data_IF_985840047071
#
_entry.id   IF_985840047071
#
_cell.length_a   1.000
_cell.length_b   1.000
_cell.length_c   1.000
_cell.angle_alpha   90.00
_cell.angle_beta   90.00
_cell.angle_gamma   90.00
#
_symmetry.space_group_name_H-M   'P 1'
#
loop_
_entity.id
_entity.type
_entity.pdbx_description
1 polymer ?
#
# COMPACT_ATOMS: atom_id res chain seq x y z
N UNK A 1 40.22 -44.41 60.44
CA UNK A 1 39.09 -44.21 60.00
C UNK A 1 39.21 -42.39 59.66
N UNK A 2 40.24 -41.81 60.17
CA UNK A 2 40.52 -40.45 59.03
C UNK A 2 40.73 -40.76 57.57
N UNK A 3 41.59 -41.67 56.87
CA UNK A 3 41.55 -41.89 55.53
C UNK A 3 39.99 -41.54 54.56
N UNK A 4 38.98 -42.28 55.46
CA UNK A 4 37.76 -42.26 54.77
C UNK A 4 37.12 -40.95 55.30
N UNK A 5 37.51 -40.34 55.87
CA UNK A 5 36.83 -38.72 55.81
C UNK A 5 37.52 -38.10 55.08
N UNK A 6 39.11 -37.86 55.00
CA UNK A 6 39.38 -37.27 53.79
C UNK A 6 39.07 -37.74 52.16
N UNK A 7 39.21 -38.99 52.08
CA UNK A 7 38.56 -39.37 50.92
C UNK A 7 36.81 -38.61 50.52
N UNK A 8 36.34 -38.30 51.24
CA UNK A 8 35.07 -38.56 51.14
C UNK A 8 34.69 -36.72 50.51
N UNK A 9 35.69 -35.89 51.68
CA UNK A 9 35.32 -34.69 51.52
C UNK A 9 36.43 -33.73 50.50
N UNK A 10 37.48 -34.63 49.66
CA UNK A 10 38.19 -34.70 48.53
C UNK A 10 36.82 -35.27 47.15
N UNK A 11 36.45 -35.99 47.28
CA UNK A 11 35.12 -35.99 46.39
C UNK A 11 33.94 -35.10 46.57
N UNK A 12 33.85 -34.20 47.40
CA UNK A 12 32.60 -33.48 47.87
C UNK A 12 33.00 -32.28 47.27
N UNK A 13 34.04 -31.73 47.76
CA UNK A 13 34.82 -30.84 47.02
C UNK A 13 35.14 -30.90 45.47
N UNK A 14 35.35 -31.67 44.45
CA UNK A 14 35.20 -31.91 43.57
C UNK A 14 34.15 -32.12 42.50
N UNK A 15 32.98 -32.80 43.32
CA UNK A 15 31.78 -32.28 42.99
C UNK A 15 31.00 -30.29 42.92
N UNK A 16 31.38 -30.23 43.88
CA UNK A 16 31.13 -28.73 44.03
C UNK A 16 31.90 -28.01 43.19
N UNK A 17 33.17 -28.22 42.77
CA UNK A 17 34.14 -27.47 41.80
C UNK A 17 33.09 -27.50 40.75
N UNK A 18 33.41 -29.29 40.28
CA UNK A 18 33.05 -29.61 39.04
C UNK A 18 31.63 -28.87 38.59
N UNK A 19 30.35 -29.06 39.30
CA UNK A 19 29.54 -27.94 39.20
C UNK A 19 29.68 -26.75 38.97
N UNK A 20 30.71 -26.27 39.44
CA UNK A 20 30.54 -24.31 39.70
C UNK A 20 31.11 -23.84 38.52
N UNK A 21 31.85 -24.85 37.49
CA UNK A 21 32.74 -24.69 36.67
C UNK A 21 31.76 -25.26 35.27
N UNK A 22 30.87 -26.52 35.34
CA UNK A 22 30.32 -27.34 34.25
C UNK A 22 29.07 -26.26 33.76
N UNK A 23 28.32 -25.83 34.72
CA UNK A 23 26.57 -25.49 34.61
C UNK A 23 26.79 -24.20 34.14
N UNK A 24 27.39 -23.19 34.46
CA UNK A 24 27.64 -21.91 33.90
C UNK A 24 28.36 -22.21 32.38
N UNK A 25 29.19 -23.21 31.86
CA UNK A 25 29.42 -23.56 30.12
C UNK A 25 28.60 -24.28 29.60
N UNK A 26 27.68 -25.24 30.07
CA UNK A 26 26.79 -25.71 29.57
C UNK A 26 25.36 -24.59 29.17
N UNK A 27 25.63 -23.46 30.06
CA UNK A 27 24.01 -22.20 30.24
C UNK A 27 25.08 -21.35 28.69
N UNK A 28 26.07 -21.24 29.18
CA UNK A 28 26.87 -20.46 28.17
C UNK A 28 26.61 -20.69 26.52
N UNK A 29 27.04 -22.09 26.19
CA UNK A 29 26.34 -22.88 24.93
C UNK A 29 25.11 -23.08 24.82
N UNK A 30 24.40 -23.64 25.55
CA UNK A 30 22.95 -23.66 25.47
C UNK A 30 22.71 -22.55 24.65
N UNK A 31 23.22 -20.92 25.43
CA UNK A 31 22.58 -19.42 25.17
C UNK A 31 23.03 -19.30 23.91
N UNK A 32 24.69 -19.85 23.11
CA UNK A 32 25.05 -19.27 22.04
C UNK A 32 24.68 -20.25 20.93
N UNK A 33 24.32 -21.58 21.12
CA UNK A 33 23.16 -22.30 20.26
C UNK A 33 21.53 -21.58 20.02
N UNK A 34 21.17 -21.13 21.08
CA UNK A 34 19.95 -20.68 20.71
C UNK A 34 19.82 -19.55 19.84
N UNK A 35 21.00 -18.41 20.59
CA UNK A 35 21.65 -17.05 19.43
C UNK A 35 21.16 -17.41 18.22
N UNK A 36 22.22 -18.76 17.64
CA UNK A 36 22.82 -19.14 16.51
C UNK A 36 21.31 -19.89 15.93
N UNK A 37 20.44 -19.79 16.48
CA UNK A 37 19.11 -20.54 15.55
C UNK A 37 18.16 -18.70 15.68
N UNK A 38 18.45 -18.24 16.06
CA UNK A 38 17.62 -16.96 15.71
C UNK A 38 16.88 -16.57 16.81
N UNK A 39 16.87 -17.06 18.27
CA UNK A 39 16.25 -17.22 19.64
C UNK A 39 16.81 -16.17 20.67
N UNK A 40 16.78 -14.87 20.82
CA UNK A 40 17.34 -13.63 21.35
C UNK A 40 16.50 -13.28 22.79
N UNK A 41 15.33 -14.33 22.86
CA UNK A 41 14.60 -14.16 24.30
C UNK A 41 15.32 -13.88 25.18
N UNK A 42 16.15 -14.19 25.75
CA UNK A 42 16.13 -14.51 27.12
C UNK A 42 17.90 -14.18 27.47
N UNK A 43 18.21 -13.24 28.00
CA UNK A 43 19.20 -13.39 28.88
C UNK A 43 19.96 -14.64 29.58
N UNK A 44 21.45 -14.55 29.88
CA UNK A 44 21.78 -15.47 31.03
C UNK A 44 21.97 -14.96 32.18
N UNK A 45 21.59 -15.45 33.19
CA UNK A 45 21.86 -15.32 34.94
C UNK A 45 23.65 -15.04 34.88
N UNK A 46 24.31 -13.89 35.70
CA UNK A 46 25.44 -13.77 35.83
C UNK A 46 25.69 -14.41 37.48
N UNK A 47 25.84 -15.55 37.45
CA UNK A 47 26.23 -15.92 38.87
C UNK A 47 27.56 -16.26 39.65
N UNK A 48 28.49 -15.64 38.37
CA UNK A 48 30.14 -15.55 38.78
C UNK A 48 30.82 -14.23 39.09
N UNK A 49 31.56 -13.81 39.86
CA UNK A 49 32.13 -12.71 39.77
C UNK A 49 33.62 -12.78 38.90
N UNK A 50 33.92 -13.43 38.83
CA UNK A 50 35.12 -14.70 37.93
C UNK A 50 35.50 -14.50 36.57
N UNK A 51 36.09 -15.58 35.49
CA UNK A 51 36.05 -15.16 34.21
C UNK A 51 34.82 -15.43 33.48
N UNK A 52 34.25 -16.94 34.20
CA UNK A 52 32.71 -16.94 33.92
C UNK A 52 31.87 -15.93 33.79
N UNK A 53 31.66 -15.21 35.08
CA UNK A 53 31.18 -14.18 35.31
C UNK A 53 31.23 -13.55 34.19
N UNK A 54 32.70 -12.84 33.68
CA UNK A 54 32.85 -11.77 32.75
C UNK A 54 32.41 -11.96 31.35
N UNK A 55 32.77 -13.63 31.09
CA UNK A 55 32.18 -14.08 29.83
C UNK A 55 30.62 -14.02 29.89
N UNK A 56 30.07 -14.09 30.79
CA UNK A 56 28.09 -14.34 30.53
C UNK A 56 27.80 -12.75 30.83
N UNK A 57 28.31 -11.87 30.92
CA UNK A 57 28.41 -10.28 30.50
C UNK A 57 28.36 -10.12 29.29
N UNK A 58 29.44 -10.55 29.09
CA UNK A 58 29.91 -10.25 27.48
C UNK A 58 29.34 -10.24 26.76
N UNK A 59 28.40 -11.53 26.92
CA UNK A 59 27.31 -12.33 26.16
C UNK A 59 25.81 -11.87 25.82
N UNK A 60 25.90 -11.51 27.28
CA UNK A 60 24.69 -10.24 27.33
C UNK A 60 24.51 -9.41 26.70
N UNK A 61 25.71 -8.84 26.42
CA UNK A 61 26.22 -7.08 25.65
C UNK A 61 26.30 -7.89 24.47
N UNK A 62 26.65 -8.75 23.66
CA UNK A 62 26.39 -9.39 22.74
C UNK A 62 25.15 -9.60 21.83
N UNK A 63 24.16 -9.96 22.69
CA UNK A 63 22.83 -10.77 22.90
C UNK A 63 22.19 -9.30 22.76
N UNK A 64 22.26 -7.97 24.04
CA UNK A 64 21.46 -6.43 23.79
C UNK A 64 21.97 -6.28 22.26
N UNK A 65 23.29 -5.93 21.69
CA UNK A 65 23.42 -5.48 20.75
C UNK A 65 22.60 -6.50 19.47
N UNK A 66 22.78 -7.54 19.58
CA UNK A 66 21.90 -8.04 18.49
C UNK A 66 20.28 -7.99 18.44
N UNK A 67 19.82 -8.00 19.11
CA UNK A 67 18.42 -7.26 19.53
C UNK A 67 18.27 -6.16 19.09
N UNK A 68 19.61 -4.85 19.67
CA UNK A 68 19.06 -3.74 19.19
C UNK A 68 18.96 -3.55 17.55
N UNK A 69 19.92 -4.34 17.17
CA UNK A 69 20.00 -4.46 15.77
C UNK A 69 18.64 -4.66 14.95
N UNK A 70 18.04 -6.26 15.42
CA UNK A 70 16.94 -6.52 15.06
C UNK A 70 15.76 -5.86 15.00
N UNK A 71 15.62 -5.14 16.54
CA UNK A 71 14.74 -4.13 16.37
C UNK A 71 15.23 -2.72 15.18
N UNK A 72 16.28 -2.61 15.23
CA UNK A 72 15.94 -1.38 14.73
C UNK A 72 15.64 -1.87 12.60
N UNK A 73 16.47 -2.93 12.37
CA UNK A 73 15.89 -3.91 11.11
C UNK A 73 14.26 -3.86 11.01
N UNK A 74 13.64 -4.26 12.06
CA UNK A 74 12.54 -4.21 12.29
C UNK A 74 11.69 -3.07 12.31
N UNK A 75 11.57 -2.19 12.52
CA UNK A 75 11.59 -0.49 12.75
C UNK A 75 11.74 -0.17 11.40
N UNK A 76 12.67 -0.36 10.92
CA UNK A 76 13.01 0.61 9.52
C UNK A 76 12.31 -0.62 8.42
N UNK A 77 11.91 -1.83 8.36
CA UNK A 77 11.65 -2.55 7.21
C UNK A 77 9.58 -2.49 7.47
N UNK A 78 9.37 -1.26 8.43
CA UNK A 78 7.63 -0.60 8.60
C UNK A 78 7.90 0.91 8.00
N UNK A 79 9.58 1.54 7.70
CA UNK A 79 9.40 2.76 7.38
C UNK A 79 9.71 3.13 5.49
N UNK A 80 10.15 1.65 5.52
CA UNK A 80 10.69 1.03 3.92
C UNK A 80 10.40 0.17 3.70
N UNK A 81 10.14 -0.03 2.47
CA UNK A 81 9.63 -1.08 2.15
C UNK A 81 10.71 -2.43 2.22
N UNK A 82 10.07 -3.49 2.35
CA UNK A 82 11.26 -4.85 2.29
C UNK A 82 12.43 -4.88 1.24
N UNK A 83 11.51 -4.52 -0.13
CA UNK A 83 12.26 -4.52 -1.43
C UNK A 83 13.47 -3.08 -1.32
N UNK A 84 13.08 -2.34 -0.89
CA UNK A 84 13.73 -1.25 -1.24
C UNK A 84 14.88 -1.10 0.35
N UNK A 85 14.62 -1.75 1.28
CA UNK A 85 15.45 -1.87 2.20
C UNK A 85 16.46 -2.92 1.78
N UNK A 86 15.94 -4.08 1.54
CA UNK A 86 17.45 -5.37 0.57
C UNK A 86 18.04 -3.83 -0.11
N UNK A 87 17.79 -3.47 -0.89
CA UNK A 87 18.20 -2.69 -2.30
C UNK A 87 19.25 -1.68 -1.38
N UNK A 88 18.77 -1.04 -0.26
CA UNK A 88 19.92 -0.50 0.27
C UNK A 88 20.94 -0.68 1.02
N UNK A 89 20.62 -2.23 1.43
CA UNK A 89 21.50 -3.20 2.70
C UNK A 89 22.53 -3.75 2.00
N UNK A 90 22.05 -4.62 0.85
CA UNK A 90 22.60 -5.46 0.21
C UNK A 90 24.09 -4.98 -1.11
N UNK A 91 23.23 -3.92 -1.61
CA UNK A 91 23.77 -3.12 -2.70
C UNK A 91 25.15 -2.34 -2.08
N UNK A 92 26.39 -3.05 -2.86
CA UNK A 92 27.58 -1.56 -2.56
C UNK A 92 27.49 -0.41 -2.34
N UNK A 93 26.80 0.49 -3.63
CA UNK A 93 26.05 1.35 -3.90
C UNK A 93 24.70 2.10 -3.20
N UNK A 94 24.34 1.17 -2.58
CA UNK A 94 22.67 1.31 -1.93
C UNK A 94 22.79 2.92 -1.18
N UNK A 95 23.54 3.04 -0.71
CA UNK A 95 23.31 4.90 0.41
C UNK A 95 23.74 5.64 -0.78
N UNK A 96 24.41 5.68 -1.75
CA UNK A 96 25.14 6.40 -2.56
C UNK A 96 23.70 7.66 -3.46
N UNK A 97 23.78 8.41 -3.06
CA UNK A 97 23.15 9.47 -4.47
C UNK A 97 23.39 9.59 -5.25
N UNK A 98 21.91 9.49 -6.30
CA UNK A 98 21.87 9.41 -7.46
C UNK A 98 20.82 8.22 -7.74
N UNK A 99 20.15 8.27 -9.14
CA UNK A 99 19.56 7.25 -9.65
C UNK A 99 19.87 6.73 -10.86
N UNK A 100 18.95 6.20 -11.52
CA UNK A 100 19.17 5.46 -12.85
C UNK A 100 18.13 5.17 -13.65
N UNK A 101 18.18 5.65 -14.86
CA UNK A 101 16.78 5.62 -15.93
C UNK A 101 16.17 3.73 -15.85
N UNK A 102 15.07 3.90 -15.37
CA UNK A 102 14.39 2.63 -15.83
C UNK A 102 12.78 2.67 -15.84
N UNK A 103 12.24 1.88 -16.89
CA UNK A 103 10.79 2.01 -17.67
C UNK A 103 10.43 1.62 -16.41
N UNK A 104 9.10 2.17 -15.84
CA UNK A 104 8.11 1.70 -14.93
C UNK A 104 6.80 1.33 -14.55
N UNK A 105 6.36 0.97 -14.16
CA UNK A 105 5.01 1.00 -13.85
C UNK A 105 4.25 2.18 -12.45
N UNK A 106 3.62 2.95 -13.22
CA UNK A 106 3.02 3.88 -11.56
C UNK A 106 1.60 3.64 -11.70
N UNK A 107 1.34 3.00 -10.34
CA UNK A 107 -0.27 3.08 -9.87
C UNK A 107 -0.33 4.17 -8.85
N UNK A 108 -1.01 4.81 -8.93
CA UNK A 108 -1.30 6.09 -7.75
C UNK A 108 -3.53 5.61 -7.86
N UNK A 109 -4.16 5.80 -6.40
CA UNK A 109 -5.09 5.59 -5.91
C UNK A 109 -5.27 6.56 -5.14
N UNK A 110 -6.80 6.83 -5.13
CA UNK A 110 -6.87 7.79 -3.97
C UNK A 110 -8.46 7.72 -4.10
N UNK A 111 -9.28 7.65 -2.27
CA UNK A 111 -10.39 7.55 -1.91
C UNK A 111 -11.20 8.96 -2.25
N UNK A 112 -12.64 8.63 -2.83
CA UNK A 112 -13.56 9.42 -2.88
C UNK A 112 -13.96 9.61 -1.43
N UNK A 113 -14.63 11.03 -1.07
CA UNK A 113 -15.15 11.14 0.45
C UNK A 113 -14.88 11.04 0.97
N UNK A 114 -13.16 10.38 1.35
CA UNK A 114 -12.67 10.53 2.36
C UNK A 114 -12.06 11.97 3.45
N UNK A 115 -11.61 12.80 2.70
CA UNK A 115 -11.71 14.12 3.14
C UNK A 115 -12.69 14.50 4.12
N UNK A 116 -13.41 14.43 3.54
CA UNK A 116 -15.20 15.01 3.87
C UNK A 116 -15.37 14.30 5.55
N UNK A 117 -15.35 12.64 5.21
CA UNK A 117 -15.33 12.08 6.74
C UNK A 117 -14.08 11.89 7.62
N UNK A 118 -12.56 12.38 6.96
CA UNK A 118 -11.84 13.11 7.83
C UNK A 118 -12.07 13.97 8.95
N UNK A 119 -12.49 15.35 7.98
CA UNK A 119 -12.98 16.44 8.77
C UNK A 119 -14.39 16.12 9.58
N UNK A 120 -14.97 15.41 9.82
CA UNK A 120 -15.77 15.28 10.51
C UNK A 120 -15.95 14.56 11.53
N UNK A 121 -15.15 13.71 11.44
CA UNK A 121 -15.05 12.17 12.26
C UNK A 121 -13.80 13.01 13.59
N UNK A 122 -14.03 11.68 14.53
CA UNK A 122 -13.20 11.90 15.52
C UNK A 122 -11.98 10.82 15.11
N UNK A 123 -10.28 11.94 15.09
CA UNK A 123 -9.39 11.53 14.90
C UNK A 123 -8.82 10.28 15.06
N UNK A 124 -9.17 9.50 15.96
CA UNK A 124 -8.52 8.19 16.22
C UNK A 124 -9.08 7.18 15.45
N UNK A 125 -10.35 7.68 15.55
CA UNK A 125 -11.61 6.50 14.74
C UNK A 125 -11.26 6.73 13.27
N UNK A 126 -10.55 7.64 12.51
CA UNK A 126 -10.50 8.43 11.30
C UNK A 126 -9.27 7.77 11.25
N UNK A 127 -7.81 8.00 12.44
CA UNK A 127 -6.57 7.39 11.99
C UNK A 127 -6.97 5.65 11.88
N UNK A 128 -7.93 5.24 12.47
CA UNK A 128 -7.94 3.25 12.40
C UNK A 128 -8.39 2.66 10.98
N UNK A 129 -9.55 3.67 11.17
CA UNK A 129 -10.12 3.45 9.26
C UNK A 129 -9.14 3.33 8.51
N UNK A 130 -8.60 4.56 8.64
CA UNK A 130 -6.96 4.92 7.35
C UNK A 130 -6.07 3.86 7.53
N UNK A 131 -6.03 3.33 8.47
CA UNK A 131 -4.25 2.14 9.10
C UNK A 131 -5.08 0.88 8.27
N UNK A 132 -6.64 0.45 8.49
CA UNK A 132 -7.13 -0.52 8.05
C UNK A 132 -7.02 -0.84 6.09
N UNK A 133 -7.81 0.55 5.67
CA UNK A 133 -7.53 0.57 4.45
C UNK A 133 -5.78 0.77 4.14
N UNK A 134 -5.25 0.98 4.16
CA UNK A 134 -3.59 0.94 3.72
C UNK A 134 -2.71 0.31 4.06
N UNK A 135 -3.66 -0.77 5.33
CA UNK A 135 -3.04 -2.20 5.26
C UNK A 135 -2.93 -2.77 4.46
N UNK A 136 -4.67 -3.36 3.98
CA UNK A 136 -5.32 -3.95 3.10
C UNK A 136 -4.95 -3.16 1.39
N UNK A 137 -4.20 -2.63 1.26
CA UNK A 137 -4.03 -1.74 0.09
C UNK A 137 -2.16 -2.00 -0.28
N UNK A 138 -1.37 -1.97 0.97
CA UNK A 138 -0.41 -2.43 0.77
C UNK A 138 -0.03 -4.09 0.51
N UNK A 139 -1.09 -4.84 1.44
CA UNK A 139 -0.76 -6.46 1.15
C UNK A 139 -0.99 -6.52 -0.25
N UNK A 140 -2.29 -6.36 -0.95
CA UNK A 140 -2.45 -6.32 -2.35
C UNK A 140 -1.02 -6.01 -3.04
N UNK A 141 -0.58 -4.80 -3.15
CA UNK A 141 0.42 -4.34 -4.27
C UNK A 141 1.94 -4.87 -3.37
N UNK A 142 1.69 -5.73 -2.70
CA UNK A 142 3.25 -6.82 -2.23
C UNK A 142 2.84 -8.00 -2.89
N UNK A 143 1.72 -8.01 -2.77
CA UNK A 143 1.29 -9.68 -3.34
C UNK A 143 1.52 -9.69 -5.06
N UNK A 144 1.33 -8.55 -5.66
CA UNK A 144 1.42 -8.29 -6.68
C UNK A 144 2.77 -7.96 -7.45
N UNK A 145 3.93 -7.68 -6.00
CA UNK A 145 4.91 -7.41 -6.68
C UNK A 145 5.39 -6.37 -6.83
N UNK A 146 4.36 -5.24 -6.54
CA UNK A 146 5.10 -4.10 -6.58
C UNK A 146 5.34 -3.41 -5.14
N UNK A 147 5.95 -1.98 -5.06
CA UNK A 147 6.47 -1.63 -3.94
C UNK A 147 5.70 -0.25 -3.04
N UNK A 148 5.01 -0.55 -1.94
CA UNK A 148 4.87 1.19 -2.27
C UNK A 148 5.68 1.86 -1.86
N UNK A 149 5.63 3.36 -2.45
CA UNK A 149 6.88 4.28 -2.69
C UNK A 149 6.56 5.05 -1.15
N UNK A 150 5.12 5.98 -1.17
CA UNK A 150 4.63 6.67 -0.32
C UNK A 150 3.21 6.50 0.18
N UNK A 151 2.71 6.77 0.97
CA UNK A 151 1.62 7.31 1.18
C UNK A 151 1.10 8.62 1.24
N UNK A 152 0.23 9.32 0.88
CA UNK A 152 -0.14 10.96 0.50
C UNK A 152 -1.12 10.88 0.92
N UNK A 153 -1.77 11.05 2.21
CA UNK A 153 -2.96 10.65 3.15
C UNK A 153 -3.76 9.49 2.68
N UNK A 154 -4.96 9.65 2.31
CA UNK A 154 -5.59 8.10 1.96
C UNK A 154 -4.98 7.52 0.43
N UNK A 155 -4.01 8.81 -0.62
CA UNK A 155 -3.63 8.05 -1.59
C UNK A 155 -2.52 7.30 -1.41
N UNK A 156 -2.24 6.02 -2.44
CA UNK A 156 -1.61 5.44 -2.47
C UNK A 156 -0.99 5.47 -3.59
N UNK A 157 0.88 5.65 -3.07
CA UNK A 157 1.69 6.00 -4.44
C UNK A 157 2.15 4.33 -4.63
N UNK A 158 2.45 3.52 -5.59
CA UNK A 158 2.87 2.05 -5.70
C UNK A 158 3.95 2.28 -7.17
N UNK A 159 4.86 1.38 -7.15
CA UNK A 159 5.57 1.37 -8.39
C UNK A 159 6.32 0.09 -8.51
N UNK A 160 6.10 -0.66 -9.87
CA UNK A 160 6.16 -1.90 -10.10
C UNK A 160 7.59 -2.07 -11.39
N UNK A 161 8.35 -2.84 -11.26
CA UNK A 161 9.34 -2.66 -12.04
C UNK A 161 10.94 -1.98 -11.00
N UNK A 162 10.48 -1.50 -10.11
CA UNK A 162 11.97 -0.46 -9.31
C UNK A 162 11.38 -1.23 -7.47
N UNK A 163 12.49 -1.51 -6.79
CA UNK A 163 13.85 -1.46 -6.96
C UNK A 163 14.14 -3.07 -8.04
N UNK A 164 12.89 -4.00 -7.12
CA UNK A 164 13.01 -5.24 -8.16
C UNK A 164 12.44 -5.01 -9.63
N UNK A 165 13.44 -5.30 -10.75
CA UNK A 165 12.90 -5.30 -12.15
C UNK A 165 12.58 -6.44 -12.64
N UNK A 166 11.09 -6.42 -13.30
CA UNK A 166 10.05 -7.15 -13.33
C UNK A 166 9.92 -6.63 -14.70
N UNK A 167 9.99 -7.94 -16.12
CA UNK A 167 9.40 -7.50 -17.44
C UNK A 167 8.13 -7.58 -17.32
N UNK A 168 7.29 -8.10 -16.82
CA UNK A 168 5.71 -7.94 -16.67
C UNK A 168 5.12 -6.96 -15.60
N UNK A 169 5.98 -6.14 -15.70
CA UNK A 169 5.55 -4.60 -14.49
C UNK A 169 4.34 -3.81 -14.72
N UNK A 170 3.66 -4.04 -15.90
CA UNK A 170 2.91 -3.69 -16.57
C UNK A 170 1.26 -4.05 -16.14
N UNK A 171 1.88 -5.43 -16.15
CA UNK A 171 0.75 -6.61 -16.56
C UNK A 171 0.23 -7.01 -14.90
N UNK A 172 1.31 -7.16 -13.94
CA UNK A 172 1.48 -6.53 -12.42
C UNK A 172 0.86 -5.51 -12.18
N UNK A 173 1.09 -4.52 -12.31
CA UNK A 173 0.39 -3.27 -11.66
C UNK A 173 -0.97 -2.99 -12.20
N UNK A 174 -1.91 -3.59 -13.47
CA UNK A 174 -2.64 -3.92 -13.93
C UNK A 174 -3.64 -5.04 -13.08
N UNK A 175 -3.39 -6.13 -12.91
CA UNK A 175 -3.85 -6.78 -11.99
C UNK A 175 -3.94 -6.18 -10.46
N UNK A 176 -3.10 -5.72 -10.18
CA UNK A 176 -2.83 -5.15 -8.80
C UNK A 176 -3.73 -4.02 -8.53
N UNK A 177 -4.15 -3.09 -9.67
CA UNK A 177 -4.95 -2.35 -9.62
C UNK A 177 -6.41 -3.00 -9.52
N UNK A 178 -7.04 -3.61 -10.22
CA UNK A 178 -8.15 -4.76 -10.15
C UNK A 178 -8.56 -5.16 -8.89
N UNK A 179 -7.20 -5.58 -8.27
CA UNK A 179 -7.37 -6.76 -7.03
C UNK A 179 -7.29 -5.96 -5.96
N UNK A 180 -7.32 -4.61 -5.96
CA UNK A 180 -7.70 -3.12 -5.31
C UNK A 180 -8.98 -3.09 -5.05
N UNK A 181 -9.36 -2.64 -6.28
CA UNK A 181 -10.79 -2.30 -6.48
C UNK A 181 -11.80 -3.87 -6.11
N UNK A 182 -11.23 -4.54 -5.82
CA UNK A 182 -12.18 -6.29 -5.37
C UNK A 182 -11.74 -6.10 -3.38
N UNK A 183 -10.54 -5.56 -3.02
CA UNK A 183 -10.75 -5.76 -2.09
C UNK A 183 -11.53 -4.08 -1.33
N UNK A 184 -11.04 -3.13 -1.65
CA UNK A 184 -12.94 -2.24 -1.10
C UNK A 184 -13.78 -2.89 -1.03
N UNK A 185 -14.51 -3.32 -2.55
CA UNK A 185 -15.62 -4.14 -1.83
C UNK A 185 -15.86 -4.92 -1.07
N UNK A 186 -14.56 -5.87 -0.21
CA UNK A 186 -14.50 -6.33 1.10
C UNK A 186 -14.41 -5.34 2.29
N UNK A 187 -13.59 -4.17 2.44
CA UNK A 187 -13.86 -2.85 3.27
C UNK A 187 -15.28 -2.64 3.49
N UNK A 188 -15.67 -2.59 2.31
CA UNK A 188 -17.28 -1.79 2.23
C UNK A 188 -17.99 -2.54 2.84
N UNK A 189 -18.13 -3.69 2.68
CA UNK A 189 -18.96 -4.76 3.77
C UNK A 189 -18.68 -4.64 5.00
N UNK A 190 -17.13 -4.76 5.34
CA UNK A 190 -16.84 -5.02 6.88
C UNK A 190 -17.65 -3.67 7.70
N UNK A 191 -17.25 -2.55 6.63
CA UNK A 191 -17.40 -0.99 7.26
C UNK A 191 -19.27 -0.80 7.16
N UNK A 192 -20.17 -1.08 6.34
CA UNK A 192 -21.86 -1.60 6.14
C UNK A 192 -22.14 -2.03 7.54
N UNK A 193 -21.33 -3.33 8.05
CA UNK A 193 -21.96 -3.80 9.83
C UNK A 193 -21.54 -3.21 10.72
N UNK A 194 -20.43 -2.04 10.30
CA UNK A 194 -19.85 -1.79 11.65
C UNK A 194 -20.18 0.13 11.68
N UNK A 195 -21.49 0.22 10.53
CA UNK A 195 -22.06 1.65 10.21
C UNK A 195 -21.34 2.68 9.82
N UNK A 196 -19.94 2.34 9.40
CA UNK A 196 -19.59 3.25 8.68
C UNK A 196 -19.72 3.39 7.10
N UNK A 197 -18.80 4.75 6.73
CA UNK A 197 -19.62 5.38 5.42
C UNK A 197 -18.88 4.11 4.31
N UNK A 198 -19.32 4.02 3.46
CA UNK A 198 -18.97 3.67 2.30
C UNK A 198 -17.73 4.35 1.45
N UNK A 199 -16.88 4.10 1.25
CA UNK A 199 -15.63 4.73 0.10
C UNK A 199 -15.29 3.97 -0.91
N UNK A 200 -15.09 4.85 -2.02
CA UNK A 200 -15.15 4.30 -3.49
C UNK A 200 -13.70 4.91 -3.89
N UNK A 201 -13.04 4.06 -4.59
CA UNK A 201 -11.34 4.30 -4.96
C UNK A 201 -11.12 4.89 -6.39
N UNK A 202 -10.57 5.57 -7.06
CA UNK A 202 -10.19 5.78 -8.01
C UNK A 202 -8.41 5.10 -8.30
N UNK A 203 -8.40 4.80 -9.55
CA UNK A 203 -7.16 4.26 -9.33
C UNK A 203 -6.20 4.58 -10.98
N UNK A 204 -5.12 5.28 -10.94
CA UNK A 204 -5.12 5.91 -12.42
C UNK A 204 -3.33 5.15 -12.10
N UNK A 205 -2.54 4.00 -14.03
CA UNK A 205 -1.87 3.37 -14.01
C UNK A 205 -1.21 3.76 -15.33
N UNK A 206 0.23 4.20 -15.25
CA UNK A 206 1.16 4.53 -16.20
C UNK A 206 2.03 4.30 -16.15
N UNK A 207 2.55 3.61 -17.99
CA UNK A 207 3.94 2.90 -17.71
C UNK A 207 5.13 3.77 -18.18
N UNK A 208 6.14 4.28 -17.91
CA UNK A 208 6.94 5.11 -18.44
C UNK A 208 8.50 5.37 -18.24
N UNK A 209 9.34 5.98 -18.76
CA UNK A 209 10.55 6.25 -17.81
C UNK A 209 10.43 6.98 -16.51
N UNK A 210 11.20 6.58 -15.62
CA UNK A 210 11.12 7.44 -14.28
C UNK A 210 13.18 7.20 -13.99
N UNK A 211 13.62 8.25 -13.24
CA UNK A 211 14.16 8.23 -12.17
C UNK A 211 14.19 7.07 -10.83
N UNK A 212 15.45 6.57 -10.74
CA UNK A 212 14.60 5.94 -9.30
C UNK A 212 15.99 5.43 -8.74
N UNK A 213 16.18 5.78 -7.54
CA UNK A 213 17.02 5.87 -6.55
C UNK A 213 17.06 6.72 -5.19
N UNK A 214 18.21 7.02 -4.44
CA UNK A 214 18.43 7.70 -3.56
C UNK A 214 18.10 9.24 -3.69
N UNK A 215 17.51 10.10 -3.25
CA UNK A 215 17.35 11.53 -3.28
C UNK A 215 17.48 11.97 -2.37
N UNK A 216 17.66 13.23 -1.68
CA UNK A 216 17.74 13.89 -0.13
C UNK A 216 19.26 14.43 -0.20
N UNK A 217 19.04 14.60 1.00
CA UNK A 217 20.80 14.68 1.93
C UNK A 217 21.73 14.13 2.93
N UNK A 218 22.64 13.93 3.30
CA UNK A 218 23.19 12.88 3.85
C UNK A 218 22.16 13.10 5.41
N UNK A 219 21.51 14.52 5.72
CA UNK A 219 20.86 14.27 6.96
C UNK A 219 19.72 13.33 6.67
N UNK A 220 19.24 13.42 5.66
CA UNK A 220 17.66 12.68 5.30
C UNK A 220 17.88 12.59 3.54
N UNK A 221 17.51 11.30 3.48
CA UNK A 221 17.50 10.61 2.32
C UNK A 221 15.99 9.99 2.50
N UNK A 222 15.60 9.57 1.04
CA UNK A 222 14.90 8.67 0.76
C UNK A 222 14.77 7.79 -0.75
N UNK A 223 14.52 6.94 -0.99
CA UNK A 223 14.28 6.06 -2.33
C UNK A 223 13.23 6.48 -3.10
N UNK A 224 13.46 6.77 -3.77
CA UNK A 224 12.07 7.56 -4.86
C UNK A 224 12.33 7.44 -5.73
N UNK A 225 11.22 7.49 -6.65
CA UNK A 225 11.19 7.51 -8.63
C UNK A 225 10.17 8.58 -8.73
N UNK A 226 11.08 9.57 -9.68
CA UNK A 226 10.90 10.86 -10.12
C UNK A 226 11.14 11.13 -11.38
N UNK A 227 9.71 11.80 -12.10
CA UNK A 227 9.71 11.78 -13.46
C UNK A 227 8.20 11.75 -14.03
N UNK A 228 8.31 12.30 -15.15
CA UNK A 228 7.07 12.58 -16.04
C UNK A 228 6.15 11.33 -16.06
N UNK A 229 6.77 10.22 -15.75
CA UNK A 229 5.41 9.04 -15.68
C UNK A 229 5.17 9.35 -14.10
N UNK A 230 5.75 9.59 -13.19
CA UNK A 230 4.58 9.85 -12.40
C UNK A 230 4.03 10.76 -12.14
N UNK A 231 4.23 12.01 -12.63
CA UNK A 231 3.00 13.10 -12.81
C UNK A 231 2.18 12.67 -13.64
N UNK A 232 2.45 11.92 -14.46
CA UNK A 232 1.21 11.27 -15.80
C UNK A 232 -0.07 10.35 -15.02
N UNK A 233 0.74 9.51 -13.60
CA UNK A 233 -0.28 8.88 -13.07
C UNK A 233 -1.12 9.50 -12.02
N UNK A 234 -0.21 10.46 -11.21
CA UNK A 234 -1.49 11.09 -10.59
C UNK A 234 -2.24 12.00 -11.78
N UNK A 235 -2.08 12.83 -12.27
CA UNK A 235 -3.22 13.18 -13.87
C UNK A 235 -4.18 11.93 -13.47
N UNK A 236 -3.67 11.33 -14.01
CA UNK A 236 -4.68 10.03 -14.69
C UNK A 236 -5.67 9.42 -13.47
N UNK A 237 -5.05 9.31 -12.32
CA UNK A 237 -5.61 9.12 -11.15
C UNK A 237 -6.83 9.97 -10.81
N UNK A 238 -6.30 11.47 -11.04
CA UNK A 238 -7.41 12.36 -10.79
C UNK A 238 -8.41 12.75 -11.68
N UNK A 239 -7.94 12.40 -12.95
CA UNK A 239 -9.48 11.31 -13.52
C UNK A 239 -10.43 10.87 -13.56
N UNK A 240 -10.12 10.04 -12.23
CA UNK A 240 -10.98 8.62 -12.24
C UNK A 240 -11.83 9.21 -11.21
N UNK A 241 -13.55 8.47 -11.73
CA UNK A 241 -14.40 7.89 -10.66
C UNK A 241 -14.35 7.24 -10.11
N UNK A 242 -15.09 7.04 -8.74
CA UNK A 242 -15.26 5.73 -7.66
C UNK A 242 -15.34 4.47 -8.30
N UNK A 243 -14.51 3.90 -8.07
CA UNK A 243 -14.68 2.31 -8.25
C UNK A 243 -13.38 1.61 -10.01
N UNK A 244 -13.42 3.28 -10.74
CA UNK A 244 -12.48 3.27 -12.13
C UNK A 244 -11.30 3.20 -11.72
N UNK A 245 -10.52 2.25 -12.89
CA UNK A 245 -8.97 1.75 -13.50
C UNK A 245 -8.88 2.57 -14.53
N UNK A 246 -8.58 3.70 -14.88
CA UNK A 246 -7.39 4.30 -15.69
C UNK A 246 -6.62 3.93 -16.41
N UNK A 247 -5.88 3.29 -17.22
CA UNK A 247 -4.69 3.61 -18.15
C UNK A 247 -4.45 4.11 -18.80
N UNK A 248 -2.84 4.58 -19.00
CA UNK A 248 -2.74 5.35 -20.50
C UNK A 248 -2.06 4.18 -21.66
N UNK A 249 -2.33 4.72 -22.72
CA UNK A 249 -1.83 3.85 -24.06
C UNK A 249 -0.53 3.09 -23.65
N UNK A 250 0.70 3.98 -23.06
CA UNK A 250 1.65 3.10 -23.02
C UNK A 250 1.91 2.28 -21.31
N UNK A 251 0.49 1.91 -21.00
CA UNK A 251 0.32 1.19 -20.10
C UNK A 251 -0.14 -0.12 -20.83
N UNK A 252 -1.71 0.04 -21.50
CA UNK A 252 -2.09 -0.72 -22.60
C UNK A 252 -1.43 -1.19 -23.36
N UNK A 253 -0.29 -0.91 -24.14
CA UNK A 253 0.15 -1.15 -25.67
C UNK A 253 1.05 -3.05 -24.43
N UNK A 254 1.51 -2.90 -23.32
CA UNK A 254 2.15 -3.72 -22.40
C UNK A 254 1.54 -4.92 -22.43
N UNK A 255 -0.02 -4.40 -22.16
CA UNK A 255 -0.94 -5.57 -21.53
C UNK A 255 -2.53 -5.54 -22.50
N UNK A 256 -2.13 -5.15 -23.55
CA UNK A 256 -3.15 -5.41 -24.78
C UNK A 256 -3.85 -6.73 -25.04
N UNK A 257 -3.06 -7.73 -25.01
CA UNK A 257 -3.44 -8.88 -25.60
C UNK A 257 -3.72 -9.90 -24.31
N UNK A 258 -3.89 -9.07 -23.10
CA UNK A 258 -4.82 -9.70 -21.94
C UNK A 258 -5.68 -8.95 -20.79
N UNK A 259 -5.74 -7.53 -21.87
CA UNK A 259 -6.36 -6.11 -20.97
C UNK A 259 -7.73 -6.36 -21.51
N UNK A 260 -9.03 -6.26 -20.88
CA UNK A 260 -10.76 -6.02 -21.03
C UNK A 260 -10.61 -4.82 -20.70
N UNK A 261 -10.52 -3.74 -21.92
CA UNK A 261 -10.76 -2.30 -21.88
C UNK A 261 -12.26 -1.58 -22.57
N UNK A 262 -12.68 -0.57 -22.04
CA UNK A 262 -13.84 -0.16 -22.64
C UNK A 262 -13.06 0.86 -23.95
N UNK A 263 -14.23 1.28 -24.44
CA UNK A 263 -13.17 2.38 -25.76
C UNK A 263 -12.18 3.14 -25.27
N UNK A 264 -12.05 3.88 -25.38
CA UNK A 264 -10.79 5.24 -24.99
C UNK A 264 -11.29 5.92 -24.98
N UNK A 265 -10.60 6.73 -24.45
CA UNK A 265 -11.37 8.48 -23.91
C UNK A 265 -10.37 9.52 -24.14
N UNK A 266 -10.15 10.25 -24.92
CA UNK A 266 -9.43 11.54 -25.25
C UNK A 266 -9.60 12.36 -24.02
N UNK A 267 -8.47 12.86 -23.22
CA UNK A 267 -8.43 13.80 -22.22
C UNK A 267 -7.88 14.67 -22.18
N UNK A 268 -7.93 16.37 -22.15
CA UNK A 268 -7.11 17.12 -22.09
C UNK A 268 -6.87 17.49 -21.25
N UNK A 269 -5.36 17.40 -20.31
CA UNK A 269 -4.96 17.18 -18.95
C UNK A 269 -4.01 18.62 -18.92
N UNK A 270 -4.25 19.40 -17.97
CA UNK A 270 -4.02 20.42 -17.52
C UNK A 270 -2.28 20.18 -17.32
N UNK A 271 -1.36 20.97 -18.56
CA UNK A 271 -0.21 21.24 -18.32
C UNK A 271 0.48 20.07 -19.21
N UNK A 272 -0.25 19.63 -20.29
CA UNK A 272 0.10 18.48 -21.52
C UNK A 272 -0.64 19.58 -22.43
N UNK A 273 0.61 19.32 -23.09
CA UNK A 273 0.16 19.80 -24.67
C UNK A 273 -1.13 19.44 -25.28
N UNK A 274 -0.58 17.54 -25.71
CA UNK A 274 -1.60 17.01 -25.97
C UNK A 274 -2.36 16.12 -25.28
N UNK A 275 -3.84 16.10 -26.02
CA UNK A 275 -4.61 15.15 -25.12
C UNK A 275 -4.13 13.62 -24.79
N UNK A 276 -4.20 12.89 -23.96
CA UNK A 276 -4.00 11.50 -23.24
C UNK A 276 -5.18 10.66 -23.39
N UNK A 277 -5.08 9.64 -24.61
CA UNK A 277 -5.72 8.64 -24.29
C UNK A 277 -5.65 7.69 -23.58
N UNK A 278 -6.59 7.57 -22.78
CA UNK A 278 -6.77 6.66 -21.82
C UNK A 278 -8.22 5.43 -22.09
N UNK A 279 -7.29 4.31 -21.29
CA UNK A 279 -8.46 2.91 -21.83
C UNK A 279 -9.15 2.78 -20.05
N UNK A 280 -10.23 2.90 -19.87
CA UNK A 280 -11.04 2.33 -18.63
C UNK A 280 -10.68 0.81 -18.58
N UNK A 281 -9.86 -0.30 -17.59
CA UNK A 281 -9.53 -1.44 -17.61
C UNK A 281 -10.23 -1.89 -16.70
N UNK A 282 -11.66 -2.96 -17.03
CA UNK A 282 -12.39 -3.45 -16.39
C UNK A 282 -12.29 -5.02 -16.42
N UNK A 283 -11.24 -5.98 -16.96
CA UNK A 283 -10.74 -6.98 -16.44
C UNK A 283 -9.32 -7.55 -16.89
N UNK A 284 -8.63 -8.11 -16.48
CA UNK A 284 -7.47 -8.74 -17.26
C UNK A 284 -7.29 -10.60 -16.86
N UNK A 285 -7.19 -11.09 -18.52
CA UNK A 285 -6.64 -12.08 -18.81
C UNK A 285 -5.97 -12.88 -18.04
N UNK A 286 -5.37 -14.07 -18.61
CA UNK A 286 -3.63 -14.46 -18.33
C UNK A 286 -3.39 -14.53 -16.96
N UNK A 287 -1.69 -15.24 -16.43
CA UNK A 287 -1.26 -15.68 -15.75
C UNK A 287 -1.99 -14.50 -14.58
N UNK A 288 -2.22 -13.28 -14.35
CA UNK A 288 -2.73 -12.52 -13.30
C UNK A 288 -3.80 -12.30 -13.37
N UNK A 289 -4.76 -12.80 -13.68
CA UNK A 289 -6.41 -12.62 -13.94
C UNK A 289 -6.46 -12.52 -12.31
N UNK A 290 -6.90 -11.06 -12.07
CA UNK A 290 -8.16 -11.47 -10.79
C UNK A 290 -9.15 -12.18 -10.61
N UNK A 291 -9.52 -12.55 -9.68
CA UNK A 291 -10.77 -13.10 -8.99
C UNK A 291 -12.10 -12.27 -9.63
N UNK A 292 -12.52 -12.68 -10.35
CA UNK A 292 -14.20 -12.29 -10.83
C UNK A 292 -15.14 -11.18 -10.37
N UNK A 293 -14.92 -9.88 -10.71
CA UNK A 293 -15.58 -8.87 -10.38
C UNK A 293 -16.88 -9.02 -9.51
N UNK A 294 -17.37 -9.27 -8.40
CA UNK A 294 -19.17 -9.59 -8.22
C UNK A 294 -19.83 -8.54 -9.50
N UNK A 295 -20.30 -9.31 -9.66
CA UNK A 295 -21.65 -9.21 -10.78
C UNK A 295 -22.13 -7.32 -10.46
N UNK A 296 -21.42 -6.58 -11.30
CA UNK A 296 -22.23 -5.43 -11.34
C UNK A 296 -23.14 -5.40 -11.27
N UNK A 297 -24.15 -4.83 -10.79
CA UNK A 297 -25.78 -5.08 -11.30
C UNK A 297 -26.04 -4.13 -11.94
N UNK A 298 -26.54 -4.64 -13.19
CA UNK A 298 -27.51 -4.10 -14.11
C UNK A 298 -27.85 -2.48 -13.74
N UNK A 299 -28.13 -1.42 -14.55
CA UNK A 299 -29.07 -0.44 -14.47
C UNK A 299 -30.67 -1.37 -14.45
N UNK A 300 -31.21 -1.17 -12.97
CA UNK A 300 -32.18 -2.31 -12.90
C UNK A 300 -33.52 -1.81 -12.98
N UNK A 301 -33.31 -0.44 -12.91
CA UNK A 301 -34.59 0.57 -13.09
C UNK A 301 -34.92 1.15 -13.84
N UNK A 302 -36.18 0.86 -14.97
CA UNK A 302 -35.94 2.18 -15.30
C UNK A 302 -37.22 3.69 -14.82
N UNK A 303 -36.37 4.49 -14.58
CA UNK A 303 -37.13 6.03 -13.82
C UNK A 303 -36.85 7.11 -14.40
N UNK A 304 -37.86 8.20 -14.65
CA UNK A 304 -37.81 9.58 -14.51
C UNK A 304 -37.88 10.17 -13.77
N UNK A 305 -36.85 10.59 -13.38
CA UNK A 305 -36.58 11.53 -12.10
C UNK A 305 -36.01 12.73 -12.43
N UNK A 306 -36.50 13.96 -12.16
CA UNK A 306 -35.33 15.62 -12.71
C UNK A 306 -34.21 15.12 -12.07
N UNK A 307 -33.41 16.05 -13.20
CA UNK A 307 -31.66 15.58 -12.24
C UNK A 307 -31.71 17.30 -12.39
N UNK A 308 -30.75 17.73 -11.07
CA UNK A 308 -30.02 18.71 -11.68
C UNK A 308 -28.43 18.24 -11.28
N UNK A 309 -27.60 19.27 -12.13
CA UNK A 309 -25.98 18.85 -12.05
C UNK A 309 -25.50 20.05 -12.18
N UNK A 310 -23.71 19.69 -11.59
CA UNK A 310 -23.08 21.18 -11.34
C UNK A 310 -21.74 20.40 -11.77
N UNK A 311 -21.10 21.29 -12.54
CA UNK A 311 -19.67 20.74 -13.33
C UNK A 311 -18.85 20.91 -12.23
N UNK A 312 -17.98 20.64 -11.32
CA UNK A 312 -17.10 20.20 -10.11
C UNK A 312 -15.60 20.12 -11.25
N UNK A 313 -15.28 21.59 -10.75
CA UNK A 313 -13.79 22.00 -11.21
C UNK A 313 -12.39 21.94 -10.07
N UNK A 314 -11.73 20.72 -10.50
CA UNK A 314 -10.75 20.69 -9.23
C UNK A 314 -11.61 20.23 -7.91
N UNK A 315 -12.00 20.92 -7.08
CA UNK A 315 -12.37 20.63 -5.49
C UNK A 315 -13.52 22.02 -5.50
N UNK A 316 -13.86 22.83 -6.89
CA UNK A 316 -15.16 23.89 -6.56
C UNK A 316 -16.19 23.05 -7.37
N UNK A 317 -17.03 23.72 -6.81
CA UNK A 317 -18.74 23.33 -7.54
C UNK A 317 -18.91 24.94 -8.23
N UNK A 318 -18.74 24.34 -9.35
CA UNK A 318 -19.40 25.50 -10.45
C UNK A 318 -20.89 26.23 -10.32
N UNK A 319 -20.68 27.59 -10.56
CA UNK A 319 -22.12 27.74 -10.55
C UNK A 319 -23.05 27.55 -11.63
N UNK A 320 -23.04 27.05 -12.43
CA UNK A 320 -23.93 26.80 -13.68
C UNK A 320 -24.54 25.99 -13.04
N UNK A 321 -25.74 25.73 -13.52
CA UNK A 321 -26.55 25.11 -13.07
C UNK A 321 -26.96 24.22 -14.98
N UNK A 322 -27.23 22.78 -14.74
CA UNK A 322 -27.55 21.36 -15.64
C UNK A 322 -28.89 21.34 -15.57
N UNK A 323 -29.84 20.82 -16.08
CA UNK A 323 -31.31 20.27 -15.83
C UNK A 323 -30.91 18.83 -16.65
N UNK A 324 -31.28 18.13 -15.98
CA UNK A 324 -31.79 16.75 -17.35
C UNK A 324 -32.46 15.91 -16.38
N UNK A 325 -32.25 14.71 -16.89
CA UNK A 325 -33.97 13.71 -16.55
C UNK A 325 -32.85 12.35 -16.40
N UNK A 326 -32.81 11.63 -15.26
CA UNK A 326 -32.52 9.84 -15.13
C UNK A 326 -33.33 9.78 -15.80
N UNK A 327 -32.89 8.46 -16.65
CA UNK A 327 -33.42 7.71 -17.49
C UNK A 327 -33.69 5.73 -17.06
N UNK A 328 -32.48 5.80 -16.30
CA UNK A 328 -32.18 4.43 -16.05
C UNK A 328 -31.18 4.78 -14.80
N UNK A 329 -31.37 4.46 -13.49
CA UNK A 329 -30.68 3.81 -12.04
C UNK A 329 -30.08 2.90 -11.74
N UNK A 330 -29.07 2.41 -11.53
CA UNK A 330 -28.48 0.96 -10.78
C UNK A 330 -27.32 1.51 -9.83
N UNK A 331 -27.20 0.69 -8.99
CA UNK A 331 -26.22 0.64 -7.66
C UNK A 331 -25.23 1.97 -7.42
N UNK A 332 -24.65 1.75 -8.54
CA UNK A 332 -23.26 2.67 -8.95
C UNK A 332 -23.06 3.74 -10.12
N UNK A 333 -24.00 3.60 -10.88
CA UNK A 333 -24.46 4.61 -12.17
C UNK A 333 -26.15 5.11 -12.25
N UNK A 334 -26.15 5.72 -13.42
CA UNK A 334 -27.16 6.05 -13.68
C UNK A 334 -27.08 6.51 -15.52
N UNK A 335 -28.09 6.47 -16.27
CA UNK A 335 -28.21 6.79 -17.78
C UNK A 335 -29.23 8.42 -17.43
N UNK A 336 -28.67 9.26 -17.74
CA UNK A 336 -29.38 10.30 -17.28
C UNK A 336 -29.34 10.62 -19.12
N UNK A 337 -30.48 11.99 -19.14
CA UNK A 337 -30.71 13.05 -20.69
C UNK A 337 -30.07 14.45 -20.00
N UNK A 338 -29.90 15.19 -20.53
CA UNK A 338 -28.82 16.45 -19.91
C UNK A 338 -29.18 17.10 -21.15
N UNK A 339 -29.79 18.38 -20.49
CA UNK A 339 -30.19 19.62 -21.75
C UNK A 339 -28.83 20.18 -22.48
N UNK A 340 -27.56 20.00 -21.88
CA UNK A 340 -26.34 20.01 -22.96
C UNK A 340 -25.41 19.16 -22.04
N UNK A 341 -25.06 18.54 -23.70
CA UNK A 341 -23.68 17.61 -23.45
C UNK A 341 -22.43 18.21 -22.72
N UNK A 342 -21.91 16.96 -22.16
CA UNK A 342 -21.12 17.47 -21.58
C UNK A 342 -19.38 16.99 -21.82
N UNK A 343 -18.53 17.20 -21.64
CA UNK A 343 -17.27 16.28 -22.44
C UNK A 343 -17.45 14.91 -21.23
N UNK A 344 -16.63 13.77 -21.71
CA UNK A 344 -16.69 13.08 -21.56
C UNK A 344 -15.16 12.97 -20.09
N UNK A 345 -15.63 12.07 -18.79
CA UNK A 345 -15.02 12.16 -17.81
C UNK A 345 -14.93 13.85 -16.96
N UNK A 346 -16.13 14.41 -16.87
CA UNK A 346 -16.30 15.98 -16.51
C UNK A 346 -17.01 15.43 -15.03
N UNK A 347 -16.37 16.06 -14.30
CA UNK A 347 -16.68 15.26 -12.70
C UNK A 347 -17.83 16.47 -12.59
N UNK A 348 -19.12 15.99 -11.74
CA UNK A 348 -20.09 16.77 -11.74
C UNK A 348 -20.58 16.27 -9.86
N UNK A 349 -21.36 17.42 -9.82
CA UNK A 349 -22.47 16.82 -8.38
C UNK A 349 -23.73 16.91 -9.07
N UNK A 350 -24.16 15.83 -8.40
CA UNK A 350 -25.71 15.49 -8.74
C UNK A 350 -27.10 16.16 -7.85
N UNK A 351 -28.11 15.88 -8.14
CA UNK A 351 -28.86 16.70 -7.39
C UNK A 351 -30.39 15.70 -8.40
N UNK A 352 -30.99 14.69 -7.44
CA UNK A 352 -31.79 13.98 -7.53
C UNK A 352 -33.08 14.56 -6.92
N UNK A 353 -34.13 14.45 -7.58
CA UNK A 353 -35.71 15.73 -7.21
C UNK A 353 -36.72 14.46 -7.24
N UNK A 354 -36.67 13.62 -5.84
CA UNK A 354 -37.89 12.44 -5.64
C UNK A 354 -38.90 13.45 -5.63
N UNK A 355 -40.52 12.50 -5.87
CA UNK A 355 -41.86 12.88 -6.25
C UNK A 355 -42.45 13.39 -4.49
N UNK A 356 -41.41 12.84 -3.48
CA UNK A 356 -42.14 12.99 -1.81
C UNK A 356 -41.57 14.20 -1.65
N UNK A 357 -41.20 15.03 -1.68
CA UNK A 357 -39.97 16.19 -2.17
C UNK A 357 -39.05 15.85 -1.05
N UNK A 358 -38.50 14.40 -0.18
CA UNK A 358 -36.88 13.77 -0.17
C UNK A 358 -36.27 14.25 -1.37
N UNK A 359 -35.22 15.67 -1.48
CA UNK A 359 -34.17 15.38 -2.19
C UNK A 359 -33.09 14.90 -1.90
N UNK A 360 -32.06 13.74 -2.37
CA UNK A 360 -30.61 13.69 -1.75
C UNK A 360 -29.60 14.27 -3.00
N UNK A 361 -28.71 15.11 -2.29
CA UNK A 361 -27.12 15.41 -2.83
C UNK A 361 -26.64 14.44 -2.68
N UNK A 362 -25.89 13.84 -4.09
CA UNK A 362 -24.64 13.30 -3.98
C UNK A 362 -23.34 14.04 -4.86
N UNK A 363 -22.31 13.86 -4.03
CA UNK A 363 -21.22 14.72 -5.33
C UNK A 363 -21.16 13.08 -5.79
N UNK A 364 -21.21 13.29 -7.05
CA UNK A 364 -20.11 12.10 -8.00
C UNK A 364 -19.62 12.85 -8.74
#
# INVERSE_FOLDING_TARGET
MYKRQGAIGTLILGLLFARRLTRPIRALTAGVTRVAAGDLSEALPVRSADELGRLTRAFNQMLDGLRQRDFIRSAFGRYVSPEVARELLESPDGLRFGGEKRVVTVLMSDLRGYTRFAEQGDPAHVMNVLNEYLARMTDVVIKHGGTVNEFIGDAVFAVFGAPLAHADHAERAAACALSMQAAMADINRQHAAGGLPRFEMGIGVNTGEAVVGNIGSEQRAKYAVVGSAVNIAARVEGATVGGQVLITTATYEQIRDVAEVAEPVAIQMKGLTEALLLYDLRGLGGRFAPPPAPPDHDLDASVSLPLRCWVIEGKIVGAARIDGRVLRIGPRELLARLERPLPPLTNVKLRLDYPDGGGVSEDV
#
